data_IF_442103570631
#
_entry.id   IF_442103570631
#
_cell.length_a   1.000
_cell.length_b   1.000
_cell.length_c   1.000
_cell.angle_alpha   90.00
_cell.angle_beta   90.00
_cell.angle_gamma   90.00
#
_symmetry.space_group_name_H-M   'P 1'
#
loop_
_entity.id
_entity.type
_entity.pdbx_description
1 polymer ?
#
# COMPACT_ATOMS: atom_id res chain seq x y z
N UNK A 1 3.02 -3.55 -6.19
CA UNK A 1 3.69 -4.80 -6.08
C UNK A 1 4.41 -5.10 -4.19
N UNK A 2 4.01 -6.12 -3.80
CA UNK A 2 4.81 -6.54 -2.23
C UNK A 2 6.66 -7.70 -2.97
N UNK A 3 7.60 -6.89 -2.49
CA UNK A 3 8.57 -7.84 -2.48
C UNK A 3 8.78 -8.23 -0.97
N UNK A 4 9.07 -9.51 -0.29
CA UNK A 4 9.85 -9.85 1.16
C UNK A 4 11.04 -10.46 0.60
N UNK A 5 12.15 -10.84 1.99
CA UNK A 5 13.17 -11.25 1.42
C UNK A 5 12.65 -13.01 1.08
N UNK A 6 13.42 -13.62 0.71
CA UNK A 6 13.55 -15.28 -0.03
C UNK A 6 12.79 -15.94 1.08
N UNK A 7 12.13 -16.98 0.29
CA UNK A 7 11.40 -18.02 1.16
C UNK A 7 10.35 -17.46 2.59
N UNK A 8 10.41 -15.98 2.47
CA UNK A 8 9.13 -15.57 3.34
C UNK A 8 7.75 -15.02 2.09
N UNK A 9 6.79 -15.55 3.81
CA UNK A 9 5.51 -15.20 2.96
C UNK A 9 4.55 -14.38 4.21
N UNK A 10 3.33 -13.31 3.82
CA UNK A 10 2.79 -13.01 4.60
C UNK A 10 2.26 -14.00 5.61
N UNK A 11 1.92 -13.52 6.93
CA UNK A 11 1.64 -13.80 7.90
C UNK A 11 0.11 -14.30 7.76
N UNK A 12 -0.26 -15.20 8.13
CA UNK A 12 -2.19 -15.14 7.41
C UNK A 12 -2.58 -14.86 8.51
N UNK A 13 -2.29 -15.29 9.48
CA UNK A 13 -2.60 -15.07 11.24
C UNK A 13 -2.45 -14.03 12.16
N UNK A 14 -1.57 -13.15 11.44
CA UNK A 14 -0.99 -12.18 11.77
C UNK A 14 -1.54 -10.74 10.74
N UNK A 15 -2.70 -10.14 10.11
CA UNK A 15 -2.73 -9.67 8.81
C UNK A 15 -2.26 -8.25 8.87
N UNK A 16 -1.45 -8.00 7.87
CA UNK A 16 -0.92 -6.69 7.24
C UNK A 16 -1.78 -5.96 7.40
N UNK A 17 -1.34 -4.43 7.26
CA UNK A 17 -1.92 -3.33 6.90
C UNK A 17 -1.89 -2.40 5.94
N UNK A 18 -2.63 -1.74 5.54
CA UNK A 18 -1.76 -0.45 4.28
C UNK A 18 -3.18 0.92 4.78
N UNK A 19 -2.33 1.69 5.37
CA UNK A 19 -2.94 2.81 5.87
C UNK A 19 -2.19 4.00 4.82
N UNK A 20 -3.50 4.81 4.12
CA UNK A 20 -3.26 5.51 2.94
C UNK A 20 -4.04 7.04 2.90
N UNK A 21 -3.48 8.04 3.37
CA UNK A 21 -3.55 9.08 3.65
C UNK A 21 -3.33 10.37 2.40
N UNK A 22 -4.07 10.93 2.27
CA UNK A 22 -4.25 12.36 1.08
C UNK A 22 -3.32 13.61 2.32
N UNK A 23 -2.74 14.41 1.65
CA UNK A 23 -2.50 15.75 2.31
C UNK A 23 -2.21 16.61 1.03
N UNK A 24 -2.94 18.14 2.23
CA UNK A 24 -3.24 19.10 0.65
C UNK A 24 -4.43 19.41 0.06
N UNK A 25 -4.16 19.62 -0.99
CA UNK A 25 -5.85 19.79 -1.86
C UNK A 25 -6.00 18.65 -2.21
N UNK A 26 -7.33 17.84 -2.20
CA UNK A 26 -7.27 16.45 -2.12
C UNK A 26 -7.26 15.67 -3.68
N UNK A 27 -6.13 15.99 -4.40
CA UNK A 27 -6.08 15.24 -6.04
C UNK A 27 -6.60 14.03 -6.01
N UNK A 28 -6.93 12.97 -4.93
CA UNK A 28 -7.28 11.69 -4.74
C UNK A 28 -8.20 11.83 -3.34
N UNK A 29 -9.57 11.34 -3.78
CA UNK A 29 -10.62 10.74 -2.83
C UNK A 29 -10.85 9.58 -2.96
N UNK A 30 -10.39 8.93 -1.49
CA UNK A 30 -11.22 7.89 -1.04
C UNK A 30 -12.78 8.18 0.09
N UNK A 31 -13.06 6.78 -0.14
CA UNK A 31 -14.68 7.09 0.52
C UNK A 31 -14.56 7.65 2.03
N UNK A 32 -13.82 7.75 3.03
CA UNK A 32 -13.01 8.56 3.51
C UNK A 32 -11.80 8.88 3.78
N UNK A 33 -11.45 10.25 4.36
CA UNK A 33 -10.06 10.86 4.18
C UNK A 33 -9.09 10.09 3.82
N UNK A 34 -8.79 9.24 4.76
CA UNK A 34 -8.08 7.65 5.31
C UNK A 34 -8.71 6.36 4.28
N UNK A 35 -7.95 6.00 3.71
CA UNK A 35 -8.39 4.21 3.41
C UNK A 35 -7.07 3.85 4.19
N UNK A 36 -7.97 2.44 5.05
CA UNK A 36 -7.41 1.41 5.67
C UNK A 36 -7.84 0.25 4.94
N UNK A 37 -6.46 -0.75 4.85
CA UNK A 37 -6.97 -1.99 4.13
C UNK A 37 -6.20 -3.00 5.08
N UNK A 38 -6.82 -3.94 5.56
CA UNK A 38 -6.12 -5.33 6.08
C UNK A 38 -5.84 -6.33 5.32
N UNK A 39 -4.55 -6.87 4.90
CA UNK A 39 -4.16 -7.57 4.23
C UNK A 39 -4.44 -9.49 4.57
N UNK A 40 -5.82 -9.59 4.94
CA UNK A 40 -6.04 -10.92 5.16
C UNK A 40 -5.17 -12.22 4.45
N UNK A 41 -5.59 -11.73 2.84
CA UNK A 41 -4.71 -12.36 1.36
C UNK A 41 -4.59 -12.01 0.44
N UNK A 42 -3.57 -11.53 0.36
CA UNK A 42 -3.55 -9.80 -0.61
C UNK A 42 -3.10 -10.65 -1.87
N UNK A 43 -4.12 -10.39 -3.07
CA UNK A 43 -3.35 -10.27 -4.23
C UNK A 43 -2.42 -9.10 -4.53
N UNK A 44 -1.33 -9.45 -5.00
CA UNK A 44 -0.66 -8.25 -5.80
C UNK A 44 -0.54 -8.14 -7.41
N UNK A 45 -0.49 -6.99 -7.65
CA UNK A 45 -0.76 -5.67 -7.20
C UNK A 45 -2.11 -5.33 -6.10
N UNK A 46 -2.03 -4.58 -5.28
CA UNK A 46 -3.59 -3.96 -4.79
C UNK A 46 -4.04 -3.00 -5.84
N UNK A 47 -4.96 -3.23 -5.77
CA UNK A 47 -5.93 -2.59 -6.61
C UNK A 47 -7.43 -1.84 -5.58
N UNK A 48 -7.09 -0.37 -5.59
CA UNK A 48 -7.47 0.50 -4.61
C UNK A 48 -9.10 1.14 -5.63
N UNK A 49 -9.78 1.50 -4.73
CA UNK A 49 -10.78 2.02 -5.35
C UNK A 49 -10.74 3.77 -4.63
N UNK A 50 -10.79 4.16 -5.74
CA UNK A 50 -10.14 6.06 -5.52
C UNK A 50 -10.46 6.71 -7.16
N UNK A 51 -10.96 7.73 -6.77
CA UNK A 51 -11.60 8.79 -7.56
C UNK A 51 -10.73 10.05 -7.46
N UNK A 52 -9.50 10.44 -9.05
CA UNK A 52 -8.71 11.24 -9.19
C UNK A 52 -9.79 12.75 -9.43
N UNK A 53 -9.03 13.85 -8.38
CA UNK A 53 -9.47 14.73 -9.10
C UNK A 53 -7.92 16.03 -9.71
N UNK A 54 -8.18 16.75 -10.80
CA UNK A 54 -7.09 17.32 -11.32
C UNK A 54 -6.53 18.09 -10.19
N UNK A 55 -4.93 18.10 -10.45
CA UNK A 55 -4.32 18.88 -9.42
C UNK A 55 -3.06 18.20 -9.23
N UNK A 56 -2.54 18.94 -7.97
CA UNK A 56 -1.42 18.19 -7.96
C UNK A 56 -1.38 17.75 -5.56
N UNK A 57 -0.87 16.62 -5.19
CA UNK A 57 -0.82 16.62 -3.86
C UNK A 57 0.34 15.42 -3.77
N UNK A 58 -0.18 15.16 -2.34
CA UNK A 58 0.92 14.00 -1.87
C UNK A 58 -0.31 13.10 -1.04
N UNK A 59 0.59 11.34 -1.76
CA UNK A 59 -0.38 10.59 -0.61
C UNK A 59 0.89 9.82 0.08
N UNK A 60 0.76 9.36 1.30
CA UNK A 60 1.66 9.12 2.12
C UNK A 60 0.73 7.82 2.42
N UNK A 61 1.63 6.94 2.57
CA UNK A 61 1.48 5.65 2.83
C UNK A 61 2.47 4.85 3.78
N UNK A 62 1.15 4.18 4.63
CA UNK A 62 2.29 3.53 5.83
C UNK A 62 1.65 2.28 5.81
N UNK A 63 2.79 1.48 5.95
CA UNK A 63 2.41 -0.07 5.44
C UNK A 63 3.08 -1.13 7.39
N UNK A 64 2.50 -1.74 7.89
CA UNK A 64 2.78 -2.94 8.70
C UNK A 64 2.68 -4.09 8.25
N UNK A 65 3.95 -4.74 8.11
CA UNK A 65 3.78 -6.06 7.64
C UNK A 65 4.01 -6.92 8.69
N UNK A 66 3.39 -8.53 8.58
CA UNK A 66 3.80 -9.36 9.50
C UNK A 66 4.21 -10.32 8.18
N UNK A 67 5.30 -11.19 8.41
CA UNK A 67 5.71 -11.97 7.45
C UNK A 67 6.83 -13.33 8.15
N UNK A 68 6.35 -14.51 7.65
CA UNK A 68 7.00 -15.49 8.82
C UNK A 68 8.14 -15.95 7.24
N UNK A 69 9.28 -16.97 7.70
CA UNK A 69 9.37 -18.08 6.79
C UNK A 69 9.30 -18.87 6.57
N UNK A 70 8.93 -19.25 5.31
CA UNK A 70 7.91 -20.76 4.94
C UNK A 70 8.42 -21.81 5.04
N UNK A 71 10.19 -22.08 5.67
CA UNK A 71 10.77 -23.40 5.50
C UNK A 71 11.24 -23.28 7.24
N UNK A 72 10.87 -22.15 8.19
CA UNK A 72 10.83 -22.25 9.67
C UNK A 72 9.85 -22.02 10.09
N UNK A 73 8.78 -23.32 10.73
CA UNK A 73 7.67 -23.16 10.88
C UNK A 73 7.41 -21.80 12.59
N UNK A 74 7.27 -21.20 12.70
CA UNK A 74 6.67 -20.14 14.22
C UNK A 74 7.83 -18.92 13.92
N UNK A 75 8.67 -18.57 13.09
CA UNK A 75 9.42 -17.77 12.59
C UNK A 75 8.73 -16.82 12.50
N UNK A 76 8.55 -15.71 12.80
CA UNK A 76 7.90 -14.43 12.27
C UNK A 76 8.26 -13.28 12.60
N UNK A 77 7.97 -11.98 11.42
CA UNK A 77 8.75 -11.24 11.64
C UNK A 77 7.64 -10.10 11.39
N UNK A 78 8.29 -8.52 11.70
CA UNK A 78 7.40 -7.30 11.23
C UNK A 78 8.18 -6.46 11.27
N UNK A 79 7.35 -5.71 9.79
CA UNK A 79 8.07 -4.20 9.49
C UNK A 79 7.70 -3.25 8.89
N UNK A 80 7.75 -1.97 9.18
CA UNK A 80 6.97 -1.05 8.97
C UNK A 80 7.71 0.23 8.18
N UNK A 81 7.04 0.48 7.02
CA UNK A 81 7.52 1.74 6.15
C UNK A 81 6.69 2.48 5.83
N UNK A 82 6.95 3.84 5.82
CA UNK A 82 6.64 4.91 5.30
C UNK A 82 7.13 5.51 3.83
N UNK A 83 5.97 5.54 3.10
CA UNK A 83 6.35 6.28 1.57
C UNK A 83 5.55 7.96 1.67
N UNK A 84 5.80 8.53 1.32
CA UNK A 84 5.57 9.73 -0.02
C UNK A 84 5.82 9.52 -1.47
N UNK A 85 4.47 9.60 -1.66
CA UNK A 85 4.48 9.85 -3.60
C UNK A 85 3.61 11.11 -4.06
N UNK A 86 4.38 11.99 -4.62
CA UNK A 86 4.07 13.14 -5.36
C UNK A 86 3.07 12.56 -6.83
N UNK A 87 1.76 13.26 -6.42
CA UNK A 87 0.45 13.02 -7.13
C UNK A 87 0.56 13.98 -8.12
N UNK A 88 0.11 14.14 -9.49
CA UNK A 88 0.41 15.16 -10.37
C UNK A 88 -1.15 14.36 -11.58
N UNK A 89 -2.09 15.21 -11.25
CA UNK A 89 -3.37 14.60 -11.83
C UNK A 89 -3.86 15.34 -12.85
N UNK A 90 -3.76 15.21 -14.47
CA UNK A 90 -4.14 15.98 -15.26
C UNK A 90 -5.27 15.19 -16.08
N UNK A 91 -6.27 16.18 -17.03
CA UNK A 91 -6.99 15.63 -17.89
C UNK A 91 -6.64 15.20 -18.82
N UNK A 92 -7.22 13.77 -19.29
CA UNK A 92 -6.62 12.85 -20.39
C UNK A 92 -5.56 12.34 -20.15
N UNK A 93 -5.08 12.27 -18.98
CA UNK A 93 -3.87 11.12 -18.35
C UNK A 93 -4.09 9.67 -19.09
N UNK A 94 -3.17 8.87 -19.44
CA UNK A 94 -3.19 7.98 -20.27
C UNK A 94 -3.45 6.37 -19.45
N UNK A 95 -3.45 6.99 -18.35
CA UNK A 95 -3.68 5.69 -16.58
C UNK A 95 -4.20 6.62 -15.85
N UNK A 96 -5.11 5.73 -15.37
CA UNK A 96 -5.76 6.40 -13.97
C UNK A 96 -5.86 5.29 -12.67
N UNK A 97 -4.67 4.39 -12.79
CA UNK A 97 -4.06 3.51 -12.21
C UNK A 97 -3.06 4.29 -11.25
N UNK A 98 -2.89 3.66 -9.57
CA UNK A 98 -1.94 4.46 -9.19
C UNK A 98 -1.46 2.97 -8.56
N UNK A 99 0.04 2.95 -9.32
CA UNK A 99 0.79 1.43 -8.58
C UNK A 99 1.61 1.83 -7.41
N UNK A 100 1.10 1.28 -6.12
CA UNK A 100 2.29 1.52 -4.74
C UNK A 100 3.06 -0.05 -4.92
N UNK A 101 4.70 0.30 -5.14
CA UNK A 101 5.54 -0.97 -4.84
C UNK A 101 6.36 -0.63 -3.32
N UNK A 102 5.98 -1.66 -2.67
CA UNK A 102 7.49 -1.81 -1.15
C UNK A 102 8.34 -2.90 -1.22
N UNK A 103 9.76 -2.93 -0.80
CA UNK A 103 10.14 -4.36 -1.00
C UNK A 103 10.87 -3.88 0.82
N UNK A 104 10.87 -5.76 1.56
CA UNK A 104 11.09 -5.47 2.61
C UNK A 104 12.54 -6.08 2.63
N UNK A 105 13.45 -5.15 3.34
CA UNK A 105 15.16 -5.65 3.16
C UNK A 105 15.41 -6.77 4.32
#
# INVERSE_FOLDING_TARGET
SLRLPKEHKLNEQAPSQVVLRVEGDPVVRFDQDQATMTLHRPRFPLTLPVVFQHGQGRLLVEWTLYYCRSDVTGLCYFAEARQELSLDVRPGAATSRLSLSHEVK
#
